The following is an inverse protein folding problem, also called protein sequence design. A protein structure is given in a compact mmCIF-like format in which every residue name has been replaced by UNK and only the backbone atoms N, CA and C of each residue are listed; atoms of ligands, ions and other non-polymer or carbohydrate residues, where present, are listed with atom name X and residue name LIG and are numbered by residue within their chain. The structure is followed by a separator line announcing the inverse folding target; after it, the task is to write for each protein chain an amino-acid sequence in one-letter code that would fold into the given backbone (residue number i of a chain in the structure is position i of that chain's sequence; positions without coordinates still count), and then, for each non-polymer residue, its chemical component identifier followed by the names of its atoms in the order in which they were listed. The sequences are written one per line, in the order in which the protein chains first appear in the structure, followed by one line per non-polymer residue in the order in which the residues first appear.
data_IF_131405306387
#
_entry.id   IF_131405306387
#
_cell.length_a   1.000
_cell.length_b   1.000
_cell.length_c   1.000
_cell.angle_alpha   90.00
_cell.angle_beta   90.00
_cell.angle_gamma   90.00
#
_symmetry.space_group_name_H-M   'P 1'
#
loop_
_entity.id
_entity.type
_entity.pdbx_description
1 polymer ?
#
# COMPACT_ATOMS: atom_id res chain seq x y z
N UNK A 1 13.72 -3.76 -16.03
CA UNK A 1 14.31 -5.06 -16.63
C UNK A 1 15.52 -4.81 -16.67
N UNK A 2 16.46 -5.69 -16.52
CA UNK A 2 17.82 -6.04 -15.90
C UNK A 2 18.82 -6.69 -16.82
N UNK A 3 19.51 -6.72 -17.72
CA UNK A 3 20.02 -7.56 -18.58
C UNK A 3 21.08 -8.04 -18.14
N UNK A 4 21.37 -9.41 -18.19
CA UNK A 4 22.71 -10.05 -17.22
C UNK A 4 23.76 -10.63 -18.55
N UNK A 5 25.07 -9.94 -18.36
CA UNK A 5 26.06 -10.06 -19.27
C UNK A 5 27.00 -10.90 -18.35
N UNK A 6 26.71 -12.28 -18.79
CA UNK A 6 28.26 -13.25 -18.43
C UNK A 6 28.28 -14.03 -17.55
N UNK A 7 28.25 -15.47 -17.63
CA UNK A 7 29.34 -16.04 -16.87
C UNK A 7 28.48 -17.96 -16.46
N UNK A 8 27.22 -18.09 -16.41
CA UNK A 8 26.14 -19.14 -16.78
C UNK A 8 24.77 -19.37 -17.35
N UNK A 9 24.59 -20.17 -18.29
CA UNK A 9 23.58 -19.86 -18.79
C UNK A 9 22.16 -20.24 -18.11
N UNK A 10 21.81 -18.91 -17.36
CA UNK A 10 21.02 -18.97 -16.60
C UNK A 10 19.53 -19.62 -17.47
N UNK A 11 19.42 -19.92 -16.61
CA UNK A 11 17.44 -20.80 -17.07
C UNK A 11 16.53 -19.88 -17.65
N UNK A 12 15.93 -19.84 -18.41
CA UNK A 12 14.93 -18.46 -18.68
C UNK A 12 14.05 -18.50 -17.26
N UNK A 13 13.85 -17.23 -16.99
CA UNK A 13 12.91 -17.25 -15.83
C UNK A 13 11.76 -18.27 -15.65
N UNK A 14 11.40 -18.95 -16.91
CA UNK A 14 10.46 -20.18 -16.78
C UNK A 14 11.20 -21.57 -15.69
N UNK A 15 12.41 -21.35 -14.82
CA UNK A 15 12.48 -22.20 -13.77
C UNK A 15 12.06 -21.82 -12.45
N UNK A 16 12.84 -20.72 -12.38
CA UNK A 16 11.80 -19.52 -11.03
C UNK A 16 10.46 -19.80 -11.10
N UNK A 17 9.68 -18.99 -12.23
CA UNK A 17 8.35 -19.21 -12.27
C UNK A 17 7.76 -20.75 -12.11
N UNK A 18 7.82 -21.95 -12.72
CA UNK A 18 8.01 -23.47 -12.25
C UNK A 18 8.31 -23.78 -11.13
N UNK A 19 9.02 -22.78 -10.16
CA UNK A 19 9.48 -23.19 -8.87
C UNK A 19 8.35 -22.61 -8.09
N UNK A 20 7.84 -21.33 -8.35
CA UNK A 20 6.82 -20.85 -7.83
C UNK A 20 5.94 -21.14 -8.42
N UNK A 21 5.51 -21.85 -8.82
CA UNK A 21 4.12 -22.26 -9.65
C UNK A 21 3.65 -23.45 -8.53
N UNK A 22 4.33 -24.68 -8.05
CA UNK A 22 4.18 -25.33 -7.15
C UNK A 22 3.72 -24.98 -5.56
N UNK A 23 4.51 -23.88 -5.41
CA UNK A 23 4.33 -23.23 -4.01
C UNK A 23 2.16 -22.53 -4.51
N UNK A 24 2.20 -21.67 -5.29
CA UNK A 24 0.70 -21.06 -5.37
C UNK A 24 -0.47 -21.91 -4.90
N UNK A 25 -0.45 -23.30 -4.82
CA UNK A 25 -1.87 -24.00 -3.84
C UNK A 25 -2.03 -23.82 -2.78
N UNK A 26 -0.46 -23.79 -2.06
CA UNK A 26 -0.07 -23.34 -0.66
C UNK A 26 -0.68 -21.66 -0.20
N UNK A 27 -1.22 -21.35 -0.78
CA UNK A 27 -0.96 -19.72 -0.75
C UNK A 27 -2.49 -19.22 -0.17
N UNK A 28 -2.57 -18.77 1.14
CA UNK A 28 -3.96 -18.53 1.33
C UNK A 28 -4.54 -17.17 0.18
N UNK A 29 -5.86 -17.70 0.19
CA UNK A 29 -6.79 -16.69 -0.98
C UNK A 29 -6.87 -15.12 -0.62
N UNK A 30 -6.86 -14.89 0.61
CA UNK A 30 -6.89 -13.92 1.22
C UNK A 30 -5.18 -13.26 1.98
N UNK A 31 -4.76 -12.46 2.17
CA UNK A 31 -3.28 -12.20 2.34
C UNK A 31 -2.70 -11.96 3.32
N UNK A 32 -3.62 -12.18 4.44
CA UNK A 32 -3.53 -12.26 5.77
C UNK A 32 -4.22 -13.43 6.39
N UNK A 33 -3.51 -14.25 7.02
CA UNK A 33 -3.79 -15.79 7.52
C UNK A 33 -4.54 -15.34 8.85
N UNK A 34 -5.20 -15.71 9.44
CA UNK A 34 -6.15 -15.34 10.31
C UNK A 34 -6.88 -16.62 11.70
N UNK A 35 -5.97 -17.81 11.12
CA UNK A 35 -6.31 -18.98 11.79
C UNK A 35 -4.73 -19.73 12.00
N UNK A 36 -5.07 -20.67 12.78
CA UNK A 36 -3.43 -21.21 12.86
C UNK A 36 -3.00 -22.52 11.81
N UNK A 37 -4.24 -22.84 10.60
CA UNK A 37 -3.99 -23.46 9.60
C UNK A 37 -3.68 -22.75 8.26
N UNK A 38 -3.99 -21.66 8.06
CA UNK A 38 -3.74 -20.75 7.56
C UNK A 38 -3.03 -20.15 7.36
N UNK A 39 -1.79 -19.65 8.70
CA UNK A 39 -1.09 -19.26 8.88
C UNK A 39 0.20 -20.49 8.44
N UNK A 40 0.03 -21.84 8.91
CA UNK A 40 0.93 -22.47 8.88
C UNK A 40 0.56 -23.05 7.29
N UNK A 41 0.31 -22.95 6.35
CA UNK A 41 -0.07 -22.52 4.94
C UNK A 41 0.78 -21.64 4.52
N UNK A 42 0.61 -20.35 5.17
CA UNK A 42 1.23 -19.49 4.70
C UNK A 42 2.63 -19.50 4.73
N UNK A 43 3.03 -20.04 6.04
CA UNK A 43 4.58 -20.21 5.97
C UNK A 43 5.00 -21.25 5.40
N UNK A 44 4.12 -22.93 5.10
CA UNK A 44 4.99 -22.99 4.35
C UNK A 44 5.01 -22.21 2.45
N UNK A 45 4.27 -21.70 2.50
CA UNK A 45 4.19 -21.14 1.06
C UNK A 45 5.25 -20.04 0.51
N UNK A 46 5.47 -19.60 1.86
CA UNK A 46 6.29 -18.56 2.19
C UNK A 46 8.33 -18.76 2.03
N UNK A 47 8.42 -20.13 2.49
CA UNK A 47 9.61 -20.62 2.89
C UNK A 47 9.81 -21.04 1.71
N UNK A 48 9.05 -22.13 0.81
CA UNK A 48 9.37 -22.65 -0.50
C UNK A 48 9.58 -21.45 -1.32
N UNK A 49 8.83 -20.51 -1.62
CA UNK A 49 8.72 -19.68 -2.25
C UNK A 49 10.25 -18.33 -2.25
N UNK A 50 10.34 -18.74 -1.56
CA UNK A 50 12.01 -17.61 -0.92
C UNK A 50 13.42 -18.85 -0.98
N UNK A 51 13.10 -20.28 -0.76
CA UNK A 51 13.80 -21.12 -1.81
C UNK A 51 14.29 -20.77 -3.32
N UNK A 52 12.69 -20.90 -3.40
CA UNK A 52 13.52 -20.77 -4.88
C UNK A 52 13.84 -19.44 -5.45
N UNK A 53 13.39 -18.40 -4.98
CA UNK A 53 14.22 -17.16 -4.68
C UNK A 53 15.74 -17.62 -4.90
N UNK A 54 16.32 -17.76 -3.50
CA UNK A 54 17.35 -17.79 -3.16
C UNK A 54 17.76 -18.92 -4.16
N UNK A 55 17.39 -20.43 -4.40
CA UNK A 55 17.82 -20.81 -5.33
C UNK A 55 18.52 -20.23 -6.95
N UNK A 56 17.52 -19.41 -7.62
CA UNK A 56 17.82 -18.76 -9.06
C UNK A 56 18.92 -17.68 -8.43
N UNK A 57 18.60 -17.13 -7.37
CA UNK A 57 19.67 -15.56 -6.84
C UNK A 57 21.10 -16.29 -6.59
N UNK A 58 21.14 -17.58 -6.26
CA UNK A 58 22.42 -17.88 -5.86
C UNK A 58 23.14 -18.54 -7.71
N UNK A 59 22.11 -18.46 -8.80
CA UNK A 59 23.14 -19.29 -10.28
C UNK A 59 22.63 -18.08 -11.20
N UNK A 60 22.06 -17.21 -10.55
CA UNK A 60 21.73 -15.90 -11.86
C UNK A 60 22.25 -14.34 -11.53
N UNK A 61 22.68 -13.96 -10.40
CA UNK A 61 22.98 -12.98 -10.41
C UNK A 61 24.23 -12.69 -9.44
N UNK A 62 25.16 -11.81 -9.78
CA UNK A 62 26.40 -11.70 -9.18
C UNK A 62 26.21 -10.77 -7.17
N UNK A 63 27.04 -10.78 -6.32
CA UNK A 63 27.07 -10.58 -5.45
C UNK A 63 26.33 -9.02 -4.83
N UNK A 64 26.40 -7.90 -5.63
CA UNK A 64 26.04 -6.79 -5.90
C UNK A 64 24.31 -7.10 -6.10
N UNK A 65 24.37 -7.51 -7.10
CA UNK A 65 22.80 -7.84 -7.59
C UNK A 65 21.72 -8.34 -6.59
N UNK A 66 22.68 -9.61 -5.92
CA UNK A 66 21.61 -10.28 -4.72
C UNK A 66 21.99 -9.46 -3.94
N UNK A 67 22.49 -8.66 -3.62
CA UNK A 67 22.52 -8.10 -2.04
C UNK A 67 21.86 -6.96 -2.12
N UNK A 68 21.35 -6.18 -3.56
CA UNK A 68 20.42 -5.55 -3.95
C UNK A 68 19.23 -5.94 -3.57
N UNK A 69 18.56 -7.00 -4.28
CA UNK A 69 17.58 -7.38 -4.33
C UNK A 69 17.16 -8.14 -2.64
N UNK A 70 18.57 -8.40 -1.67
CA UNK A 70 17.96 -8.57 -0.45
C UNK A 70 17.26 -7.42 0.39
N UNK A 71 17.82 -5.71 0.07
CA UNK A 71 17.29 -4.71 0.78
C UNK A 71 16.07 -4.79 0.19
N UNK A 72 15.42 -5.24 -0.87
CA UNK A 72 14.17 -5.04 -1.14
C UNK A 72 13.45 -5.93 -0.63
N UNK A 73 13.81 -7.60 -0.04
CA UNK A 73 13.25 -8.55 0.18
C UNK A 73 13.36 -8.48 2.03
N UNK A 74 13.99 -7.70 2.55
CA UNK A 74 14.39 -7.81 3.94
C UNK A 74 12.87 -7.81 5.02
N UNK A 75 12.27 -6.67 4.23
CA UNK A 75 10.97 -6.40 5.10
C UNK A 75 9.89 -7.98 4.99
N UNK A 76 9.82 -8.11 4.25
CA UNK A 76 9.03 -9.43 3.90
C UNK A 76 10.02 -10.56 4.36
N UNK A 77 10.80 -10.81 4.48
CA UNK A 77 11.48 -12.06 4.85
C UNK A 77 11.52 -11.80 6.65
N UNK A 78 12.19 -10.36 7.17
CA UNK A 78 11.70 -10.55 8.91
C UNK A 78 10.55 -10.85 9.36
N UNK A 79 9.37 -9.88 8.53
CA UNK A 79 8.23 -10.23 9.36
C UNK A 79 7.30 -11.52 8.97
N UNK A 80 7.94 -12.68 8.09
CA UNK A 80 7.64 -13.98 7.95
C UNK A 80 8.59 -14.58 8.98
N UNK A 81 9.72 -14.57 8.96
CA UNK A 81 10.50 -15.11 10.19
C UNK A 81 10.11 -14.59 11.39
N UNK A 82 9.33 -13.84 11.59
CA UNK A 82 8.59 -13.35 13.22
C UNK A 82 7.37 -14.14 13.33
N UNK A 83 6.91 -14.01 12.25
CA UNK A 83 5.30 -15.01 12.03
C UNK A 83 5.53 -16.48 12.29
N UNK A 84 6.49 -16.93 11.28
CA UNK A 84 6.76 -18.63 11.03
C UNK A 84 7.20 -18.99 11.73
N UNK A 85 8.51 -18.54 12.41
CA UNK A 85 9.83 -19.24 13.58
C UNK A 85 9.44 -18.48 14.79
N UNK A 86 9.05 -17.63 15.41
CA UNK A 86 8.40 -17.22 16.63
C UNK A 86 7.34 -17.71 17.40
N UNK A 87 7.71 -18.98 18.05
CA UNK A 87 5.81 -19.60 18.76
C UNK A 87 5.27 -18.19 19.79
N UNK A 88 5.91 -17.52 20.28
CA UNK A 88 5.45 -16.33 21.46
C UNK A 88 4.36 -15.38 20.01
N UNK A 89 5.15 -14.86 19.25
CA UNK A 89 4.80 -13.61 18.22
C UNK A 89 3.75 -14.44 17.50
N UNK A 90 3.25 -16.15 17.04
CA UNK A 90 2.60 -16.38 16.66
C UNK A 90 0.75 -16.73 17.59
N UNK A 91 1.64 -16.80 19.02
CA UNK A 91 0.36 -16.53 19.68
C UNK A 91 -0.77 -15.46 19.56
N UNK A 92 0.41 -13.84 19.67
CA UNK A 92 0.21 -12.54 19.95
C UNK A 92 -0.55 -12.53 18.19
N UNK A 93 -0.12 -12.88 17.32
CA UNK A 93 -0.80 -12.14 16.52
C UNK A 93 -2.03 -13.40 16.40
N UNK A 94 -2.53 -14.43 16.71
CA UNK A 94 -3.39 -15.44 16.46
C UNK A 94 -4.46 -14.89 17.77
N UNK A 95 -3.86 -13.77 18.53
CA UNK A 95 -4.80 -13.39 19.18
C UNK A 95 -5.82 -12.18 18.79
N UNK A 96 -5.19 -11.49 17.84
CA UNK A 96 -5.80 -10.69 17.16
C UNK A 96 -6.73 -11.19 15.48
N UNK A 97 -6.63 -12.55 15.85
CA UNK A 97 -7.68 -13.37 14.56
C UNK A 97 -8.84 -13.08 14.15
N UNK A 98 -9.39 -12.41 15.17
CA UNK A 98 -11.08 -12.26 15.25
C UNK A 98 -11.04 -10.90 14.35
N UNK A 99 -10.21 -9.83 14.68
CA UNK A 99 -9.83 -8.80 13.68
C UNK A 99 -9.58 -8.43 12.19
N UNK A 100 -8.91 -9.66 12.26
CA UNK A 100 -7.87 -10.01 11.01
C UNK A 100 -9.04 -10.31 10.19
N UNK A 101 -9.68 -11.43 10.89
CA UNK A 101 -11.02 -11.74 9.76
C UNK A 101 -12.00 -11.05 9.17
N UNK A 102 -12.17 -9.92 10.06
CA UNK A 102 -13.36 -8.82 10.04
C UNK A 102 -12.74 -7.81 9.21
N UNK A 103 -11.21 -7.78 8.54
CA UNK A 103 -10.67 -6.25 8.17
C UNK A 103 -9.95 -6.86 6.76
N UNK A 104 -10.10 -8.35 6.49
CA UNK A 104 -9.25 -9.07 5.37
C UNK A 104 -9.37 -8.34 4.17
N UNK A 105 -10.88 -8.24 3.54
CA UNK A 105 -11.10 -7.70 2.22
C UNK A 105 -10.89 -6.12 2.41
N UNK A 106 -10.38 -5.31 3.40
CA UNK A 106 -10.13 -4.09 3.56
C UNK A 106 -8.77 -3.72 2.98
N UNK A 107 -7.99 -5.06 4.15
CA UNK A 107 -6.28 -4.79 4.33
C UNK A 107 -6.05 -5.06 2.31
N UNK A 108 -6.45 -5.81 1.67
CA UNK A 108 -6.33 -6.19 0.05
C UNK A 108 -6.17 -5.44 -0.87
N UNK A 109 -7.74 -4.34 -0.50
CA UNK A 109 -7.67 -3.42 -0.85
C UNK A 109 -6.88 -1.66 -1.14
N UNK A 110 -6.18 -1.98 0.38
CA UNK A 110 -5.49 -1.21 0.78
C UNK A 110 -4.15 -1.61 0.11
N UNK A 111 -3.61 -2.69 0.24
CA UNK A 111 -2.56 -3.33 -0.36
C UNK A 111 -2.41 -3.17 -2.20
N UNK A 112 -3.31 -3.50 -2.68
CA UNK A 112 -3.64 -3.26 -4.05
C UNK A 112 -3.88 -2.14 -4.78
N UNK A 113 -4.12 -1.11 -3.81
CA UNK A 113 -3.73 0.14 -4.26
C UNK A 113 -2.49 0.70 -4.21
N UNK A 114 -2.05 0.65 -3.00
CA UNK A 114 -0.52 0.97 -2.29
C UNK A 114 0.50 0.19 -3.84
N UNK A 115 0.21 -1.30 -3.91
CA UNK A 115 1.05 -1.98 -5.09
C UNK A 115 0.62 -0.62 -6.78
N UNK A 116 -0.35 -0.52 -6.71
CA UNK A 116 -1.18 0.23 -7.97
C UNK A 116 -0.28 1.44 -8.02
N UNK A 117 -0.21 1.99 -6.94
CA UNK A 117 0.04 3.43 -7.01
C UNK A 117 1.83 3.38 -6.95
N UNK A 118 2.41 2.32 -6.24
CA UNK A 118 3.88 1.82 -6.81
C UNK A 118 4.37 1.58 -7.77
N UNK A 119 3.15 0.87 -8.41
CA UNK A 119 4.00 1.07 -10.05
C UNK A 119 3.56 1.68 -10.69
N UNK A 120 2.54 3.11 -10.98
CA UNK A 120 2.23 4.14 -11.43
C UNK A 120 3.48 5.42 -11.40
N UNK A 121 4.03 5.17 -10.40
CA UNK A 121 5.56 5.95 -9.89
C UNK A 121 6.34 5.44 -10.63
N UNK A 122 7.01 4.39 -10.78
CA UNK A 122 7.86 2.88 -11.54
C UNK A 122 7.76 3.38 -12.75
N UNK A 123 6.73 3.32 -13.33
CA UNK A 123 6.43 3.91 -15.13
C UNK A 123 6.28 5.34 -15.43
N UNK A 124 6.54 5.89 -14.46
CA UNK A 124 6.94 7.06 -15.23
C UNK A 124 8.56 7.48 -15.54
N UNK A 125 8.40 8.14 -16.98
CA UNK A 125 9.61 8.32 -17.77
C UNK A 125 10.54 9.31 -17.06
N UNK A 126 10.21 10.31 -16.72
CA UNK A 126 10.54 11.40 -16.48
C UNK A 126 10.85 11.62 -15.02
N UNK A 127 11.06 10.73 -14.07
CA UNK A 127 10.81 11.57 -12.63
C UNK A 127 12.70 10.75 -12.19
N UNK A 128 12.89 11.85 -11.21
CA UNK A 128 14.23 11.79 -10.58
C UNK A 128 14.26 10.99 -9.49
N UNK A 129 15.44 9.71 -9.22
CA UNK A 129 15.38 9.36 -7.86
C UNK A 129 15.23 9.55 -6.98
N UNK A 130 15.21 11.14 -6.37
CA UNK A 130 14.62 12.08 -5.19
C UNK A 130 12.92 11.44 -5.75
N UNK A 131 12.49 12.42 -6.45
CA UNK A 131 11.11 12.55 -6.51
C UNK A 131 10.69 11.18 -6.42
N UNK A 132 11.07 10.10 -7.10
CA UNK A 132 10.28 8.69 -6.79
C UNK A 132 10.29 8.22 -5.37
N UNK A 133 11.63 8.54 -5.20
CA UNK A 133 11.82 7.85 -3.41
C UNK A 133 10.59 9.00 -2.62
N UNK A 134 10.56 9.83 -2.58
CA UNK A 134 9.50 10.97 -1.74
C UNK A 134 8.05 10.06 -2.11
N UNK A 135 7.70 10.16 -3.70
CA UNK A 135 5.96 9.53 -3.79
C UNK A 135 6.00 8.48 -3.22
N UNK A 136 7.01 7.49 -3.65
CA UNK A 136 7.11 5.87 -2.86
C UNK A 136 6.78 5.98 -0.91
N UNK A 137 7.37 7.44 -0.82
CA UNK A 137 7.50 7.47 1.22
C UNK A 137 5.66 7.40 1.32
N UNK A 138 5.27 8.72 0.52
CA UNK A 138 3.84 9.17 0.64
C UNK A 138 2.87 7.95 0.19
N UNK A 139 3.21 7.46 -0.77
CA UNK A 139 2.26 6.10 -0.93
C UNK A 139 2.48 5.17 0.27
N UNK A 140 3.51 4.75 0.82
CA UNK A 140 3.46 4.30 1.68
C UNK A 140 2.95 4.83 3.29
N UNK A 141 3.18 5.79 3.74
CA UNK A 141 2.34 6.77 4.47
C UNK A 141 0.71 6.37 3.96
N UNK A 142 0.32 6.59 2.97
CA UNK A 142 -0.71 6.55 2.42
C UNK A 142 -1.85 4.70 2.88
N UNK A 143 -0.69 4.10 2.60
CA UNK A 143 -0.91 2.68 2.82
C UNK A 143 -1.13 2.48 4.65
N UNK A 144 -0.37 2.83 5.29
CA UNK A 144 -0.54 2.67 7.06
C UNK A 144 -2.02 3.57 7.39
N UNK A 145 -1.78 4.57 7.05
CA UNK A 145 -2.82 5.31 7.02
C UNK A 145 -4.58 4.16 6.64
N UNK A 146 -4.54 3.68 5.55
CA UNK A 146 -5.82 3.20 4.72
C UNK A 146 -5.76 1.98 6.23
N UNK A 147 -4.75 1.12 6.49
CA UNK A 147 -4.69 -0.09 7.41
C UNK A 147 -5.34 0.38 8.35
N UNK A 148 -4.51 1.35 9.44
CA UNK A 148 -5.13 2.01 10.29
C UNK A 148 -6.78 2.17 10.48
N UNK A 149 -7.18 3.12 9.81
CA UNK A 149 -8.48 3.43 9.91
C UNK A 149 -9.35 2.42 9.20
N UNK A 150 -9.45 1.66 8.51
CA UNK A 150 -10.37 0.71 8.38
C UNK A 150 -10.14 -0.21 9.41
N UNK A 151 -9.18 -0.77 10.07
CA UNK A 151 -9.12 -1.68 11.11
C UNK A 151 -9.33 -0.90 12.62
N UNK A 152 -9.45 0.50 12.56
CA UNK A 152 -9.52 1.00 13.85
C UNK A 152 -11.50 1.39 13.92
N UNK A 153 -12.03 1.65 12.58
CA UNK A 153 -13.29 1.65 12.44
C UNK A 153 -13.87 0.24 12.87
N UNK A 154 -13.63 -0.80 12.54
CA UNK A 154 -13.94 -1.93 12.55
C UNK A 154 -13.61 -2.90 13.47
N UNK A 155 -12.79 -2.81 14.83
CA UNK A 155 -12.23 -3.71 15.94
C UNK A 155 -11.99 -2.66 17.03
N UNK A 156 -11.83 -1.04 16.59
CA UNK A 156 -10.63 -0.20 17.38
C UNK A 156 -9.26 -0.21 17.42
N UNK A 157 -9.02 0.87 18.18
CA UNK A 157 -8.01 1.59 18.57
C UNK A 157 -6.15 0.70 18.68
N UNK A 158 -6.69 -0.72 18.95
CA UNK A 158 -5.50 -0.93 19.72
C UNK A 158 -5.12 -2.36 18.65
N UNK A 159 -6.11 -2.73 17.77
CA UNK A 159 -6.48 -3.50 16.93
C UNK A 159 -5.67 -2.68 15.55
N UNK A 160 -6.12 -1.71 15.34
CA UNK A 160 -5.54 -0.99 14.18
C UNK A 160 -3.91 -0.28 14.87
N UNK A 161 -3.51 -0.30 15.88
CA UNK A 161 -1.85 0.11 15.91
C UNK A 161 -1.02 -1.50 15.60
N UNK A 162 -1.90 -2.51 15.98
CA UNK A 162 -0.88 -3.74 15.75
C UNK A 162 -0.68 -4.24 14.14
N UNK A 163 -2.25 -4.06 13.46
CA UNK A 163 -1.91 -4.28 11.93
C UNK A 163 -1.37 -3.03 11.10
N UNK A 164 -1.42 -1.56 11.51
CA UNK A 164 -0.45 -0.75 11.39
C UNK A 164 0.71 -0.95 11.57
N UNK A 165 1.54 -1.58 12.56
CA UNK A 165 2.81 -2.14 12.73
C UNK A 165 3.44 -2.89 11.50
N UNK A 166 2.39 -3.85 11.81
CA UNK A 166 2.20 -5.09 10.96
C UNK A 166 2.87 -4.70 9.42
N UNK A 167 2.08 -3.70 8.90
CA UNK A 167 1.51 -3.24 7.78
C UNK A 167 3.16 -2.47 7.53
N UNK A 168 3.41 -1.55 8.17
CA UNK A 168 4.82 -0.91 7.99
C UNK A 168 6.21 -2.26 8.06
N UNK A 169 6.07 -2.68 8.59
CA UNK A 169 7.33 -4.01 8.76
C UNK A 169 7.00 -4.82 7.13
N UNK A 170 6.11 -5.08 6.28
CA UNK A 170 5.96 -5.74 4.82
C UNK A 170 5.93 -4.99 4.03
N UNK A 171 5.65 -3.45 4.32
CA UNK A 171 6.33 -2.99 3.30
C UNK A 171 7.41 -1.82 3.72
N UNK A 172 8.55 -2.82 4.17
CA UNK A 172 9.76 -2.37 4.56
C UNK A 172 10.94 -2.46 3.83
N UNK A 173 11.43 -1.77 3.04
CA UNK A 173 12.65 -1.90 2.03
C UNK A 173 13.71 -0.51 2.62
N UNK A 174 14.91 -1.70 2.61
CA UNK A 174 16.42 0.03 3.43
C UNK A 174 16.63 0.42 2.48
N UNK A 175 16.59 0.49 1.26
CA UNK A 175 16.50 1.32 0.47
C UNK A 175 15.51 2.75 0.33
N UNK A 176 14.17 2.51 0.54
CA UNK A 176 13.29 3.37 1.52
C UNK A 176 13.36 4.22 2.40
N UNK A 177 13.69 3.04 3.53
CA UNK A 177 12.65 3.58 4.77
C UNK A 177 13.88 4.30 5.62
N UNK A 178 15.32 4.75 5.26
CA UNK A 178 16.43 5.50 5.61
C UNK A 178 15.59 6.77 4.96
N UNK A 179 14.95 7.00 3.98
CA UNK A 179 15.04 8.28 3.36
C UNK A 179 13.05 8.64 3.35
N UNK A 180 12.15 7.20 3.59
CA UNK A 180 10.93 8.03 4.70
C UNK A 180 10.93 8.41 5.78
N UNK A 181 11.87 8.10 6.87
CA UNK A 181 11.92 8.26 7.75
C UNK A 181 11.89 9.68 8.56
N UNK A 182 11.58 10.61 7.80
CA UNK A 182 11.15 12.27 7.96
C UNK A 182 10.06 12.98 7.09
N UNK A 183 9.45 11.70 6.07
CA UNK A 183 7.99 11.90 5.15
C UNK A 183 6.66 11.26 6.04
N UNK A 184 6.50 12.42 6.43
CA UNK A 184 4.68 12.44 7.36
C UNK A 184 3.71 12.45 6.01
N UNK A 185 2.66 12.13 6.45
CA UNK A 185 1.60 12.42 5.08
C UNK A 185 1.52 13.89 4.96
N UNK A 186 1.84 14.58 6.39
CA UNK A 186 1.73 16.40 6.27
C UNK A 186 2.73 16.68 4.97
N UNK A 187 3.80 16.41 4.70
CA UNK A 187 4.93 16.49 4.30
C UNK A 187 4.45 16.41 2.59
N UNK A 188 3.69 14.75 2.75
CA UNK A 188 3.44 14.40 1.50
C UNK A 188 2.29 15.43 0.71
N UNK A 189 1.78 16.47 1.09
CA UNK A 189 0.58 17.15 0.46
C UNK A 189 1.55 18.58 -0.52
N UNK A 190 2.28 17.60 -0.78
CA UNK A 190 3.44 19.27 -1.92
C UNK A 190 2.77 18.23 -3.48
N UNK A 191 2.30 17.96 -3.51
CA UNK A 191 1.96 16.81 -4.97
C UNK A 191 0.42 16.69 -5.19
N UNK A 192 -0.51 17.66 -4.30
CA UNK A 192 -1.63 18.03 -5.16
C UNK A 192 -1.85 19.27 -5.10
N UNK A 193 -1.46 19.82 -6.65
CA UNK A 193 -1.55 20.88 -7.34
C UNK A 193 -1.16 20.33 -8.94
N UNK A 194 -2.61 19.97 -9.56
CA UNK A 194 -3.61 20.24 -10.11
C UNK A 194 -4.70 19.71 -10.13
N UNK A 195 -5.73 20.28 -9.06
CA UNK A 195 -6.89 19.80 -9.81
C UNK A 195 -7.65 20.88 -8.95
N UNK A 196 -7.91 22.26 -9.18
CA UNK A 196 -8.97 23.23 -8.39
C UNK A 196 -10.59 22.38 -8.32
N UNK A 197 -11.07 21.84 -7.77
CA UNK A 197 -12.45 21.24 -7.85
C UNK A 197 -12.73 22.94 -8.27
N UNK A 198 -14.09 22.88 -9.45
CA UNK A 198 -14.48 24.21 -8.90
C UNK A 198 -15.11 24.97 -8.03
N UNK A 199 -15.06 26.10 -7.18
CA UNK A 199 -15.65 26.40 -5.98
C UNK A 199 -17.26 26.93 -6.42
N UNK A 200 -17.67 25.44 -6.17
CA UNK A 200 -19.30 25.60 -6.19
C UNK A 200 -19.79 26.62 -4.79
N UNK A 201 -18.74 27.32 -4.12
CA UNK A 201 -19.53 28.29 -2.69
C UNK A 201 -19.38 29.82 -3.51
N UNK A 202 -19.04 29.96 -4.69
CA UNK A 202 -19.51 31.35 -5.05
C UNK A 202 -20.88 32.08 -6.25
N UNK A 203 -21.47 30.83 -5.85
CA UNK A 203 -22.52 30.67 -6.91
C UNK A 203 -23.83 31.17 -5.95
N UNK A 204 -23.85 30.91 -4.46
CA UNK A 204 -24.51 31.11 -3.76
C UNK A 204 -24.95 32.35 -3.21
N UNK A 205 -24.23 33.44 -3.27
CA UNK A 205 -24.77 34.90 -2.93
C UNK A 205 -25.02 35.53 -4.44
N UNK A 206 -24.82 35.02 -5.59
CA UNK A 206 -25.05 35.73 -6.51
C UNK A 206 -26.75 34.95 -6.92
N UNK A 207 -26.68 33.71 -6.59
CA UNK A 207 -28.18 33.03 -6.88
C UNK A 207 -29.19 33.78 -5.72
N UNK A 208 -28.61 34.35 -4.31
CA UNK A 208 -29.29 35.27 -3.28
C UNK A 208 -29.57 36.46 -3.67
N UNK A 209 -28.12 36.89 -4.32
CA UNK A 209 -28.77 38.35 -5.02
C UNK A 209 -29.58 38.76 -6.03
N UNK A 210 -29.34 37.48 -6.88
CA UNK A 210 -30.34 38.07 -7.77
C UNK A 210 -31.99 37.53 -7.65
N UNK A 211 -32.03 36.79 -6.67
CA UNK A 211 -33.25 36.20 -6.51
C UNK A 211 -33.97 37.23 -5.62
N UNK A 212 -32.78 38.33 -4.57
CA UNK A 212 -33.71 39.20 -3.77
C UNK A 212 -34.18 40.37 -4.79
N UNK A 213 -32.77 40.81 -5.97
CA UNK A 213 -33.32 41.58 -6.36
C UNK A 213 -34.66 42.04 -7.70
N UNK A 214 -35.08 40.53 -7.69
CA UNK A 214 -36.12 39.75 -8.52
C UNK A 214 -37.19 40.15 -7.64
N UNK A 215 -37.33 39.83 -6.51
CA UNK A 215 -38.52 40.08 -5.46
C UNK A 215 -38.67 41.41 -5.51
N UNK A 216 -36.99 42.12 -4.94
CA UNK A 216 -37.86 43.52 -5.03
C UNK A 216 -38.69 43.97 -6.33
N UNK A 217 -37.87 43.91 -7.11
CA UNK A 217 -38.37 44.59 -8.45
C UNK A 217 -40.12 44.31 -8.65
N UNK A 218 -41.04 42.49 -8.57
CA UNK A 218 -41.86 42.35 -8.50
C UNK A 218 -42.54 42.73 -7.09
N UNK A 219 -42.12 43.45 -6.21
CA UNK A 219 -43.24 44.10 -4.85
C UNK A 219 -43.03 45.45 -5.69
N UNK A 220 -42.15 46.22 -6.16
CA UNK A 220 -42.28 47.59 -6.93
C UNK A 220 -43.65 47.52 -8.09
N UNK A 221 -43.58 46.64 -9.13
CA UNK A 221 -44.50 46.33 -10.25
C UNK A 221 -45.93 46.74 -9.18
N UNK A 222 -46.00 46.01 -8.38
CA UNK A 222 -47.34 45.32 -7.62
C UNK A 222 -47.56 46.75 -6.72
N UNK A 223 -46.37 47.48 -6.24
CA UNK A 223 -47.02 48.56 -5.90
C UNK A 223 -47.36 49.93 -6.42
N UNK A 224 -46.69 49.98 -7.82
CA UNK A 224 -47.06 51.26 -8.64
C UNK A 224 -48.15 50.50 -9.38
N UNK A 225 -48.90 49.34 -9.47
CA UNK A 225 -50.32 48.64 -9.96
C UNK A 225 -51.46 49.33 -8.97
N UNK A 226 -51.20 48.86 -7.55
CA UNK A 226 -52.50 49.66 -7.07
C UNK A 226 -52.72 50.88 -6.77
N UNK A 227 -51.35 51.81 -6.79
CA UNK A 227 -52.06 53.26 -6.41
C UNK A 227 -52.51 54.28 -8.07
#
# INVERSE_FOLDING_TARGET
CWSVTGGTQCPNKTELDWCLAKISPEMPRSGLPYDRHQLKSMCRAFKGGMACVDGYTRKCMSEVERASLETHLKGARSTLAFLCDDPVFQKEYLSHAACIRKVREDWERCHHHFKYMVGEEHAKRDITHHQLDHNICCIRQGFLKCVYWTSNLKCGKLEAVFLQRMTATLSYSDVHQQKCHNVTLTTCSGAVRTSTPPSLYRSGLVVVAVAVAVLTLSLVEHYYIVT
#
